data_IF_441522332392
#
_entry.id   IF_441522332392
#
_cell.length_a   1.000
_cell.length_b   1.000
_cell.length_c   1.000
_cell.angle_alpha   90.00
_cell.angle_beta   90.00
_cell.angle_gamma   90.00
#
_symmetry.space_group_name_H-M   'P 1'
#
loop_
_entity.id
_entity.type
_entity.pdbx_description
1 polymer ?
#
# COMPACT_ATOMS: atom_id res chain seq x y z
N UNK A 1 -23.64 -68.31 -38.92
CA UNK A 1 -23.18 -67.95 -37.61
C UNK A 1 -22.45 -66.94 -37.76
N UNK A 2 -22.15 -65.37 -37.50
CA UNK A 2 -21.87 -64.19 -37.31
C UNK A 2 -20.34 -64.35 -35.88
N UNK A 3 -19.28 -64.08 -36.50
CA UNK A 3 -18.08 -63.48 -35.46
C UNK A 3 -17.63 -62.41 -35.96
N UNK A 4 -18.23 -61.36 -34.72
CA UNK A 4 -18.09 -60.31 -35.18
C UNK A 4 -16.78 -59.44 -34.62
N UNK A 5 -15.53 -58.93 -35.50
CA UNK A 5 -14.14 -58.28 -34.94
C UNK A 5 -14.74 -56.75 -34.05
N UNK A 6 -14.56 -56.42 -33.17
CA UNK A 6 -14.28 -55.55 -32.29
C UNK A 6 -13.13 -54.88 -32.00
N UNK A 7 -13.15 -53.46 -32.74
CA UNK A 7 -11.56 -52.77 -32.78
C UNK A 7 -11.64 -52.21 -31.41
N UNK A 8 -9.95 -52.34 -30.85
CA UNK A 8 -9.85 -52.06 -29.62
C UNK A 8 -9.18 -50.87 -29.59
N UNK A 9 -10.16 -49.60 -29.05
CA UNK A 9 -9.79 -48.50 -28.91
C UNK A 9 -8.28 -48.38 -28.20
N UNK A 10 -7.21 -47.72 -28.59
CA UNK A 10 -5.88 -47.12 -28.01
C UNK A 10 -6.04 -45.99 -27.57
N UNK A 11 -6.84 -45.44 -25.98
CA UNK A 11 -7.27 -43.77 -25.57
C UNK A 11 -5.50 -43.59 -25.48
N UNK A 12 -4.85 -43.12 -25.81
CA UNK A 12 -3.80 -42.38 -25.53
C UNK A 12 -4.30 -41.32 -24.26
N UNK A 13 -4.14 -41.55 -23.33
CA UNK A 13 -3.89 -40.68 -22.09
C UNK A 13 -2.40 -39.84 -22.43
N UNK A 14 -2.64 -38.84 -23.19
CA UNK A 14 -1.62 -37.80 -23.41
C UNK A 14 -1.64 -36.89 -21.62
N UNK A 15 -0.81 -37.39 -20.96
CA UNK A 15 -0.67 -37.39 -19.48
C UNK A 15 -0.15 -35.24 -19.78
N UNK A 16 -0.42 -34.32 -19.84
CA UNK A 16 -0.25 -32.79 -19.27
C UNK A 16 0.14 -32.99 -17.81
N UNK A 17 1.58 -32.99 -17.67
CA UNK A 17 1.52 -32.68 -16.57
C UNK A 17 1.71 -30.97 -16.41
N UNK A 18 0.99 -30.24 -15.42
CA UNK A 18 1.10 -29.06 -15.32
C UNK A 18 2.04 -29.26 -13.85
N UNK A 19 3.11 -28.11 -14.35
CA UNK A 19 3.53 -27.87 -13.35
C UNK A 19 2.63 -27.29 -11.96
N UNK A 20 2.68 -28.40 -10.59
CA UNK A 20 2.53 -28.30 -9.69
C UNK A 20 3.16 -26.47 -9.07
N UNK A 21 2.38 -25.91 -9.16
CA UNK A 21 2.43 -24.48 -8.30
C UNK A 21 3.03 -24.79 -6.62
N UNK A 22 4.36 -24.77 -6.11
CA UNK A 22 4.11 -24.76 -4.60
C UNK A 22 3.26 -24.00 -4.64
N UNK A 23 2.99 -24.28 -3.19
CA UNK A 23 1.93 -23.44 -2.20
C UNK A 23 1.19 -23.68 -1.97
N UNK A 24 -0.33 -25.14 -2.17
CA UNK A 24 -1.77 -24.73 -1.89
C UNK A 24 -1.31 -24.80 -0.62
N UNK A 25 -1.17 -23.86 0.55
CA UNK A 25 -1.44 -23.83 1.76
C UNK A 25 -2.25 -22.51 1.65
N UNK A 26 -3.50 -23.22 1.41
CA UNK A 26 -5.12 -22.38 0.94
C UNK A 26 -4.83 -21.82 2.41
N UNK A 27 -4.11 -19.83 2.14
CA UNK A 27 -4.53 -18.76 2.73
C UNK A 27 -5.90 -18.94 3.25
N UNK A 28 -6.13 -18.23 4.66
CA UNK A 28 -7.33 -18.27 5.26
C UNK A 28 -7.87 -16.59 4.54
N UNK A 29 -9.03 -17.23 4.02
CA UNK A 29 -9.51 -16.12 2.82
C UNK A 29 -10.20 -15.51 4.11
N UNK A 30 -10.45 -14.27 4.52
CA UNK A 30 -10.88 -13.18 5.11
C UNK A 30 -12.40 -12.79 4.69
N UNK A 31 -12.44 -13.38 3.01
CA UNK A 31 -14.11 -12.28 2.88
C UNK A 31 -13.93 -10.50 2.72
N UNK A 32 -12.77 -10.10 3.14
CA UNK A 32 -12.73 -8.79 3.36
C UNK A 32 -13.14 -7.89 2.19
N UNK A 33 -13.07 -8.37 1.06
CA UNK A 33 -14.16 -7.51 -0.13
C UNK A 33 -15.50 -7.50 0.09
N UNK A 34 -16.24 -8.15 0.79
CA UNK A 34 -17.79 -8.54 1.75
C UNK A 34 -17.71 -7.58 3.09
N UNK A 35 -17.14 -7.16 3.19
CA UNK A 35 -16.87 -6.42 4.89
C UNK A 35 -17.70 -4.54 4.69
N UNK A 36 -18.70 -4.81 4.96
CA UNK A 36 -19.24 -3.24 5.26
C UNK A 36 -18.63 -2.14 6.21
N UNK A 37 -18.42 -0.96 5.99
CA UNK A 37 -18.00 -0.22 6.29
C UNK A 37 -18.53 1.28 5.93
N UNK A 38 -18.45 2.46 6.91
CA UNK A 38 -18.44 3.62 6.81
C UNK A 38 -17.85 4.38 7.41
N UNK A 39 -16.35 5.51 6.61
CA UNK A 39 -15.84 6.32 7.11
C UNK A 39 -16.15 7.36 7.77
N UNK A 40 -15.32 7.81 8.20
CA UNK A 40 -15.52 9.36 9.17
C UNK A 40 -16.43 10.31 8.23
N UNK A 41 -15.78 10.57 7.03
CA UNK A 41 -16.31 11.02 5.64
C UNK A 41 -18.01 11.39 5.09
N UNK A 42 -18.10 9.80 5.71
CA UNK A 42 -19.49 9.36 5.16
C UNK A 42 -19.83 8.21 4.26
N UNK A 43 -18.52 8.18 3.90
CA UNK A 43 -18.32 7.46 2.23
C UNK A 43 -18.61 6.05 2.81
N UNK A 44 -19.46 5.12 2.27
CA UNK A 44 -20.08 3.70 2.48
C UNK A 44 -18.79 2.89 0.79
N UNK A 45 -18.40 1.78 1.69
CA UNK A 45 -17.49 0.93 0.70
C UNK A 45 -18.29 0.31 -0.33
N UNK A 46 -18.62 0.32 -1.59
CA UNK A 46 -18.87 -0.38 -2.51
C UNK A 46 -19.07 -1.77 -2.23
N UNK A 47 -20.60 -2.13 -2.96
CA UNK A 47 -20.86 -4.04 -2.84
C UNK A 47 -21.23 -4.60 -3.86
N UNK A 48 -21.56 -5.69 -3.99
CA UNK A 48 -22.01 -6.72 -5.42
C UNK A 48 -22.59 -5.72 -6.34
N UNK A 49 -23.56 -4.55 -5.77
CA UNK A 49 -24.44 -3.78 -7.37
C UNK A 49 -23.91 -2.69 -7.12
N UNK A 50 -22.49 -2.58 -6.74
CA UNK A 50 -21.93 -1.12 -6.92
C UNK A 50 -20.67 -1.05 -7.66
N UNK A 51 -19.60 -2.21 -7.11
CA UNK A 51 -18.56 -2.76 -7.76
C UNK A 51 -18.72 -3.96 -8.62
N UNK A 52 -17.63 -4.05 -10.07
CA UNK A 52 -18.03 -5.09 -10.74
C UNK A 52 -17.71 -6.72 -10.33
N UNK A 53 -17.78 -7.68 -10.79
CA UNK A 53 -17.50 -9.22 -10.45
C UNK A 53 -15.79 -8.81 -10.10
N UNK A 54 -15.12 -9.50 -8.96
CA UNK A 54 -13.84 -9.87 -8.98
C UNK A 54 -13.04 -9.54 -10.19
N UNK A 55 -11.98 -8.72 -10.49
CA UNK A 55 -11.68 -9.07 -11.98
C UNK A 55 -9.95 -9.57 -11.31
N UNK A 56 -9.46 -10.91 -11.53
CA UNK A 56 -8.35 -11.61 -11.45
C UNK A 56 -7.09 -10.88 -12.49
N UNK A 57 -7.30 -10.20 -13.58
CA UNK A 57 -6.20 -9.64 -14.31
C UNK A 57 -5.81 -7.75 -14.02
N UNK A 58 -6.06 -7.01 -12.38
CA UNK A 58 -6.26 -5.93 -12.10
C UNK A 58 -5.21 -6.22 -10.86
N UNK A 59 -4.42 -5.48 -10.90
CA UNK A 59 -3.26 -4.82 -9.47
C UNK A 59 -2.92 -3.88 -9.49
N UNK A 60 -3.41 -3.57 -8.11
CA UNK A 60 -2.54 -2.47 -7.41
C UNK A 60 -1.46 -2.72 -6.48
N UNK A 61 -0.45 -1.90 -6.67
CA UNK A 61 0.50 -1.88 -5.52
C UNK A 61 0.47 -0.37 -4.82
N UNK A 62 1.01 -0.09 -3.96
CA UNK A 62 1.59 0.80 -3.13
C UNK A 62 3.03 1.36 -2.70
N UNK A 63 2.89 3.00 -2.48
CA UNK A 63 4.41 2.83 -1.96
C UNK A 63 4.68 2.84 -0.37
N UNK A 64 5.54 2.52 -0.45
CA UNK A 64 5.82 2.08 0.97
C UNK A 64 7.33 2.21 1.26
N UNK A 65 7.13 3.35 2.57
CA UNK A 65 8.55 3.75 3.39
C UNK A 65 8.91 2.46 4.12
N UNK A 66 10.05 2.12 4.33
CA UNK A 66 10.85 1.63 5.48
C UNK A 66 12.25 2.46 5.83
N UNK A 67 12.34 3.72 5.99
CA UNK A 67 13.52 4.28 6.32
C UNK A 67 13.11 4.92 7.78
N UNK A 68 11.59 4.46 8.00
CA UNK A 68 11.53 4.45 9.87
C UNK A 68 12.09 3.71 10.71
N UNK A 69 13.66 4.45 10.93
CA UNK A 69 14.36 3.85 11.69
C UNK A 69 14.57 4.79 13.19
N UNK A 70 15.40 3.66 13.61
CA UNK A 70 16.03 4.72 15.15
C UNK A 70 16.62 5.76 14.67
N UNK A 71 16.00 7.10 15.33
CA UNK A 71 16.60 8.27 15.95
C UNK A 71 16.71 8.22 17.03
N UNK A 72 17.46 9.08 18.31
CA UNK A 72 18.08 9.43 19.47
C UNK A 72 17.08 10.44 19.72
N UNK A 73 16.94 11.53 18.89
CA UNK A 73 16.12 12.59 19.43
C UNK A 73 14.74 12.61 18.69
N UNK A 74 13.58 13.65 19.03
CA UNK A 74 12.59 13.58 18.46
C UNK A 74 11.50 12.85 19.21
N UNK A 75 10.36 12.76 18.47
CA UNK A 75 9.57 12.69 17.40
C UNK A 75 9.45 14.21 17.26
N UNK A 76 10.43 15.07 15.76
CA UNK A 76 9.81 16.19 15.44
C UNK A 76 8.32 16.50 14.89
N UNK A 77 7.17 16.98 15.18
CA UNK A 77 6.13 16.70 14.93
C UNK A 77 5.12 18.15 14.29
N UNK A 78 5.49 18.50 13.05
CA UNK A 78 5.29 19.81 12.37
C UNK A 78 4.02 20.24 12.62
N UNK A 79 2.59 19.62 12.87
CA UNK A 79 1.58 19.62 13.31
C UNK A 79 1.63 20.08 14.35
N UNK A 80 2.14 19.31 15.63
CA UNK A 80 2.25 20.06 16.58
C UNK A 80 3.20 21.25 17.48
N UNK A 81 3.86 21.33 16.50
CA UNK A 81 5.08 21.99 16.27
C UNK A 81 4.30 23.50 15.62
N UNK A 82 3.67 23.56 14.17
CA UNK A 82 2.80 24.47 13.92
C UNK A 82 1.52 25.19 14.97
N UNK A 83 1.03 24.24 15.58
CA UNK A 83 -0.17 24.73 16.32
C UNK A 83 0.27 25.17 18.15
N UNK A 84 1.68 24.83 18.26
CA UNK A 84 2.14 25.71 19.52
C UNK A 84 2.59 26.57 18.84
N UNK A 85 3.25 27.34 17.92
CA UNK A 85 3.48 28.77 17.35
C UNK A 85 2.16 29.29 17.32
N UNK A 86 0.80 29.11 17.36
CA UNK A 86 -0.21 29.38 17.37
C UNK A 86 -0.17 30.66 15.83
N UNK A 87 -0.67 32.01 16.00
CA UNK A 87 -0.62 32.83 15.47
C UNK A 87 1.02 33.49 14.90
N UNK A 88 1.86 33.33 15.70
CA UNK A 88 2.88 33.90 15.73
C UNK A 88 3.38 33.23 14.26
N UNK A 89 4.02 33.95 13.40
CA UNK A 89 4.63 34.20 11.66
C UNK A 89 5.88 32.64 12.05
N UNK A 90 6.51 32.54 13.49
CA UNK A 90 7.84 31.83 13.70
C UNK A 90 7.39 30.69 13.95
N UNK A 91 7.50 29.67 13.66
CA UNK A 91 7.69 28.16 14.39
C UNK A 91 9.16 27.85 14.48
N UNK A 92 9.39 27.21 15.77
CA UNK A 92 10.71 27.08 16.35
C UNK A 92 10.90 25.61 15.82
N UNK A 93 11.45 25.39 14.94
CA UNK A 93 11.78 24.22 14.34
C UNK A 93 13.30 23.49 15.13
N UNK A 94 12.95 22.13 15.69
CA UNK A 94 14.34 21.37 15.51
C UNK A 94 15.26 21.79 15.33
N UNK A 95 16.64 21.60 15.68
CA UNK A 95 17.83 21.65 14.81
C UNK A 95 18.57 20.15 15.59
N UNK A 96 18.17 19.01 15.77
CA UNK A 96 18.66 17.98 16.15
C UNK A 96 18.64 16.61 15.38
N UNK A 97 18.93 17.03 13.95
CA UNK A 97 19.07 16.15 12.92
C UNK A 97 18.20 15.05 12.67
N UNK A 98 17.10 14.79 13.64
CA UNK A 98 15.79 14.16 13.10
C UNK A 98 15.02 14.64 11.98
N UNK A 99 14.48 13.54 11.22
CA UNK A 99 13.26 13.94 10.37
C UNK A 99 11.99 14.57 10.81
N UNK A 100 11.78 15.56 10.01
CA UNK A 100 10.19 15.57 10.85
C UNK A 100 9.15 14.75 10.32
N UNK A 101 8.07 14.83 11.01
CA UNK A 101 6.91 14.15 10.99
C UNK A 101 5.97 14.79 10.32
N UNK A 102 5.12 14.62 9.65
CA UNK A 102 4.15 15.73 9.12
C UNK A 102 2.77 16.00 10.10
N UNK A 103 2.41 15.00 10.78
CA UNK A 103 1.64 14.19 11.50
C UNK A 103 1.61 13.00 12.32
N UNK A 104 0.69 12.82 13.58
CA UNK A 104 1.05 11.60 14.39
C UNK A 104 0.27 10.25 13.53
N UNK A 105 1.03 9.17 13.36
CA UNK A 105 0.87 7.96 12.95
C UNK A 105 -0.70 7.19 13.96
N UNK A 106 -1.55 6.61 13.71
CA UNK A 106 -2.42 6.14 14.81
C UNK A 106 -1.99 5.38 15.53
N UNK A 107 -0.75 4.31 15.21
CA UNK A 107 0.17 3.38 15.65
C UNK A 107 1.62 4.01 16.45
N UNK A 108 1.29 5.65 16.48
CA UNK A 108 2.48 6.49 16.95
C UNK A 108 3.74 6.16 16.11
N UNK A 109 4.22 7.23 16.76
CA UNK A 109 5.90 7.73 15.61
C UNK A 109 6.76 6.17 15.58
N UNK A 110 6.14 5.38 15.38
CA UNK A 110 7.19 3.77 15.32
C UNK A 110 8.38 3.22 14.44
N UNK A 111 9.00 2.43 14.51
CA UNK A 111 10.10 2.16 13.51
C UNK A 111 9.41 0.87 12.92
N UNK A 112 10.22 0.82 11.61
CA UNK A 112 9.92 -0.37 10.42
C UNK A 112 10.31 -1.78 10.90
N UNK A 113 11.09 -1.71 11.96
CA UNK A 113 11.31 -2.99 12.79
C UNK A 113 10.20 -3.52 13.63
N UNK A 114 8.81 -2.85 14.11
CA UNK A 114 8.20 -3.12 15.32
C UNK A 114 7.04 -4.08 14.47
N UNK A 115 7.14 -5.37 15.13
CA UNK A 115 6.08 -6.47 14.38
C UNK A 115 4.94 -5.89 14.53
N UNK A 116 4.42 -5.66 15.64
CA UNK A 116 2.77 -4.96 16.17
C UNK A 116 2.74 -3.62 14.75
N UNK A 117 3.36 -2.83 14.24
CA UNK A 117 3.00 -2.35 13.36
C UNK A 117 3.02 -3.14 11.95
N UNK A 118 3.81 -3.88 11.58
CA UNK A 118 4.21 -4.59 10.01
C UNK A 118 2.96 -5.53 10.23
N UNK A 119 2.91 -5.75 11.28
CA UNK A 119 1.28 -7.09 11.11
C UNK A 119 -0.40 -6.04 10.42
N UNK A 120 -0.15 -4.92 11.32
CA UNK A 120 -1.51 -4.09 11.19
C UNK A 120 -1.52 -3.75 9.42
N UNK A 121 -0.12 -3.20 9.37
CA UNK A 121 0.04 -2.78 8.22
C UNK A 121 -0.47 -3.83 7.08
N UNK A 122 -0.01 -4.92 7.30
CA UNK A 122 0.06 -5.78 6.51
C UNK A 122 -1.76 -6.81 6.32
N UNK A 123 -2.64 -6.68 7.14
CA UNK A 123 -3.45 -6.82 7.31
C UNK A 123 -4.28 -5.91 6.23
N UNK A 124 -4.26 -4.47 7.28
CA UNK A 124 -4.59 -3.43 6.83
C UNK A 124 -4.49 -3.34 5.45
N UNK A 125 -3.95 -3.34 4.24
CA UNK A 125 -3.45 -3.23 2.96
C UNK A 125 -3.93 -4.74 2.47
N UNK A 126 -3.66 -6.01 2.67
CA UNK A 126 -4.50 -7.08 2.06
C UNK A 126 -5.86 -7.08 1.75
N UNK A 127 -6.68 -6.50 3.58
CA UNK A 127 -7.86 -6.73 2.92
C UNK A 127 -8.34 -4.93 2.64
N UNK A 128 -7.85 -4.29 2.51
CA UNK A 128 -8.10 -3.40 1.10
C UNK A 128 -7.81 -4.09 -0.67
N UNK A 129 -7.29 -4.51 -0.34
CA UNK A 129 -7.10 -5.78 -1.56
C UNK A 129 -5.86 -5.27 -2.43
N UNK A 130 -4.59 -4.78 -1.92
CA UNK A 130 -3.70 -4.38 -2.43
C UNK A 130 -2.55 -5.83 -2.55
N UNK A 131 -1.87 -5.69 -3.72
CA UNK A 131 -1.28 -6.52 -4.24
C UNK A 131 0.47 -6.82 -3.67
N UNK A 132 1.20 -5.69 -3.77
CA UNK A 132 2.15 -5.51 -3.40
C UNK A 132 3.05 -4.12 -3.08
N UNK A 133 4.04 -4.08 -2.03
CA UNK A 133 4.91 -3.06 -1.38
C UNK A 133 5.89 -2.60 -2.30
N UNK A 134 5.95 -1.29 -2.68
CA UNK A 134 7.13 -0.97 -3.39
C UNK A 134 7.63 -0.11 -2.00
N UNK A 135 9.19 -0.73 -1.94
CA UNK A 135 10.09 0.14 -0.83
C UNK A 135 10.82 1.15 -1.92
N UNK A 136 10.78 2.31 -1.01
CA UNK A 136 11.39 3.58 -1.40
C UNK A 136 13.19 3.34 -0.92
N UNK A 137 13.50 2.97 -2.29
CA UNK A 137 14.48 2.66 -2.51
C UNK A 137 15.71 3.93 -3.38
N UNK A 138 14.30 5.12 -3.65
CA UNK A 138 15.11 5.90 -4.59
C UNK A 138 16.34 6.62 -4.25
N UNK A 139 16.84 7.22 -3.08
CA UNK A 139 18.08 7.65 -2.82
C UNK A 139 19.05 7.00 -2.21
N UNK A 140 20.06 6.50 -3.47
CA UNK A 140 20.86 5.62 -2.90
C UNK A 140 21.88 6.16 -1.89
N UNK A 141 22.65 5.56 -1.24
CA UNK A 141 22.83 3.45 -1.56
C UNK A 141 21.63 2.83 -0.50
N UNK A 142 20.92 3.49 0.04
CA UNK A 142 19.95 3.09 0.91
C UNK A 142 18.79 2.25 0.16
N UNK A 143 19.11 1.35 1.17
CA UNK A 143 18.29 0.03 0.76
C UNK A 143 16.67 -0.14 2.22
N UNK A 144 17.38 0.36 3.47
CA UNK A 144 16.65 -0.48 5.07
C UNK A 144 16.79 -1.67 5.06
N UNK A 145 17.99 -2.20 4.96
CA UNK A 145 18.33 -3.90 5.26
C UNK A 145 17.47 -4.54 6.16
N UNK A 146 17.81 -3.97 7.64
CA UNK A 146 17.25 -4.28 8.76
C UNK A 146 15.81 -3.87 8.84
N UNK A 147 15.03 -3.01 8.46
CA UNK A 147 13.58 -2.97 8.36
C UNK A 147 12.63 -3.48 7.37
N UNK A 148 13.57 -3.89 6.12
CA UNK A 148 12.61 -4.78 4.88
C UNK A 148 12.86 -6.23 5.44
N UNK A 149 13.72 -6.74 5.82
CA UNK A 149 14.19 -7.87 6.47
C UNK A 149 13.14 -8.28 7.89
N UNK A 150 13.09 -7.24 8.56
CA UNK A 150 11.87 -7.43 9.34
C UNK A 150 10.42 -7.37 9.23
N UNK A 151 10.68 -6.93 8.03
CA UNK A 151 8.90 -7.02 7.22
C UNK A 151 9.01 -7.93 6.59
N UNK A 152 10.00 -8.78 6.10
CA UNK A 152 9.77 -10.23 5.38
C UNK A 152 9.48 -11.55 6.45
N UNK A 153 10.83 -11.16 7.87
CA UNK A 153 10.50 -12.27 8.50
C UNK A 153 8.96 -11.84 9.19
N UNK A 154 8.39 -11.25 9.63
CA UNK A 154 6.84 -10.88 10.17
C UNK A 154 5.75 -11.79 8.78
N UNK A 155 6.24 -11.00 7.90
CA UNK A 155 5.45 -11.67 6.87
C UNK A 155 5.47 -13.13 6.29
N UNK A 156 6.66 -13.19 6.67
CA UNK A 156 6.69 -15.01 6.79
C UNK A 156 5.77 -15.89 8.18
N UNK A 157 5.96 -15.28 9.01
CA UNK A 157 5.57 -15.71 9.87
C UNK A 157 3.69 -15.52 9.91
N UNK A 158 2.98 -14.45 9.51
CA UNK A 158 1.84 -14.24 8.84
C UNK A 158 1.50 -15.01 8.38
N UNK A 159 2.11 -15.66 6.56
CA UNK A 159 2.03 -16.40 6.51
C UNK A 159 1.65 -17.84 6.65
N UNK A 160 2.78 -18.08 7.71
CA UNK A 160 2.60 -19.91 8.32
C UNK A 160 1.34 -19.70 9.28
N UNK A 161 0.98 -18.89 9.64
CA UNK A 161 0.00 -18.97 10.47
C UNK A 161 -1.31 -19.06 9.75
N UNK A 162 -1.45 -18.72 8.39
CA UNK A 162 -2.66 -18.88 7.14
C UNK A 162 -3.11 -17.16 7.09
N UNK A 163 -2.18 -16.64 7.21
CA UNK A 163 -2.80 -15.21 6.93
C UNK A 163 -2.11 -14.62 5.68
N UNK A 164 -2.86 -13.63 4.94
CA UNK A 164 -2.72 -13.49 3.59
C UNK A 164 -1.56 -11.84 3.67
N UNK A 165 -1.00 -11.84 2.85
CA UNK A 165 0.76 -10.33 3.01
C UNK A 165 0.78 -10.15 1.75
N UNK A 166 0.45 -8.45 1.51
CA UNK A 166 1.16 -8.28 0.27
C UNK A 166 2.09 -8.91 -0.37
N UNK A 167 2.78 -9.00 -1.82
CA UNK A 167 4.03 -9.12 -2.01
C UNK A 167 5.04 -8.31 -1.77
N UNK A 168 6.32 -7.89 -2.08
CA UNK A 168 7.50 -6.97 -1.93
C UNK A 168 8.48 -6.46 -3.43
N UNK A 169 8.33 -5.82 -3.51
CA UNK A 169 8.82 -4.69 -4.54
C UNK A 169 10.04 -3.65 -4.07
N UNK A 170 10.79 -3.09 -5.37
CA UNK A 170 11.85 -2.31 -4.81
C UNK A 170 11.82 -1.35 -5.77
N UNK A 171 11.64 -0.27 -5.64
CA UNK A 171 11.98 1.58 -6.59
C UNK A 171 13.19 1.64 -6.00
N UNK A 172 14.29 1.66 -7.27
CA UNK A 172 15.30 1.89 -7.01
C UNK A 172 15.64 3.55 -7.56
N UNK A 173 16.58 3.76 -7.45
CA UNK A 173 17.12 5.87 -7.75
C UNK A 173 16.38 5.86 -9.48
N UNK A 174 16.25 6.82 -10.07
CA UNK A 174 15.40 6.98 -11.11
C UNK A 174 16.69 7.56 -12.05
N UNK A 175 17.79 7.67 -11.50
CA UNK A 175 19.20 7.83 -11.89
C UNK A 175 19.69 6.43 -12.64
N UNK A 176 21.15 6.29 -11.81
CA UNK A 176 21.95 4.57 -11.84
C UNK A 176 21.05 3.52 -10.65
N UNK A 177 20.52 3.24 -10.88
CA UNK A 177 19.90 2.33 -9.88
C UNK A 177 21.12 1.10 -9.51
N UNK A 178 22.50 0.97 -9.43
CA UNK A 178 23.27 -0.32 -9.66
C UNK A 178 23.71 -0.15 -7.88
N UNK A 179 23.80 1.15 -7.21
CA UNK A 179 23.88 1.34 -5.88
C UNK A 179 23.29 0.40 -4.67
N UNK A 180 21.96 -0.03 -5.46
CA UNK A 180 20.34 -0.16 -4.27
C UNK A 180 20.83 -1.74 -5.21
N UNK A 181 20.33 -1.75 -6.43
CA UNK A 181 20.28 -3.23 -7.47
C UNK A 181 20.87 -4.22 -6.90
N UNK A 182 22.63 -3.57 -6.94
CA UNK A 182 23.54 -4.59 -6.59
C UNK A 182 23.58 -5.35 -5.01
N UNK A 183 22.98 -4.25 -4.13
CA UNK A 183 22.69 -4.70 -2.70
C UNK A 183 22.17 -5.70 -2.32
N UNK A 184 20.61 -5.40 -3.45
CA UNK A 184 19.51 -6.23 -2.94
C UNK A 184 19.06 -7.45 -3.67
N UNK A 185 20.13 -7.64 -4.97
CA UNK A 185 20.79 -8.53 -5.51
C UNK A 185 21.33 -9.86 -4.57
N UNK A 186 22.29 -9.41 -4.38
CA UNK A 186 23.08 -9.95 -3.57
C UNK A 186 22.92 -10.51 -2.10
N UNK A 187 21.77 -9.84 -1.42
CA UNK A 187 21.39 -9.64 0.01
C UNK A 187 19.79 -10.61 0.33
N UNK A 188 19.31 -10.56 -0.94
CA UNK A 188 17.54 -10.81 -0.68
C UNK A 188 17.40 -12.00 -2.40
N UNK A 189 17.55 -11.42 -3.37
CA UNK A 189 17.11 -12.39 -4.68
C UNK A 189 17.96 -13.55 -4.99
N UNK A 190 19.01 -12.85 -4.89
CA UNK A 190 20.74 -14.01 -5.15
C UNK A 190 20.55 -15.39 -4.62
N UNK A 191 20.71 -15.46 -2.91
CA UNK A 191 20.26 -16.21 -2.09
C UNK A 191 18.87 -17.06 -2.38
N UNK A 192 18.07 -16.64 -2.61
CA UNK A 192 16.67 -16.82 -2.83
C UNK A 192 15.92 -16.55 -1.47
N UNK A 193 15.98 -15.29 -0.49
CA UNK A 193 15.53 -14.99 0.63
C UNK A 193 13.60 -14.51 0.59
N UNK A 194 13.32 -15.48 0.80
CA UNK A 194 11.41 -15.10 1.18
C UNK A 194 11.17 -15.00 -0.49
N UNK A 195 11.41 -15.98 -1.50
CA UNK A 195 11.21 -15.68 -2.76
C UNK A 195 9.89 -15.76 -2.99
N UNK A 196 8.93 -16.82 -2.13
CA UNK A 196 7.03 -16.73 -1.99
C UNK A 196 6.79 -15.10 -1.58
N UNK A 197 7.37 -14.37 -1.23
CA UNK A 197 6.96 -12.59 -0.87
C UNK A 197 7.24 -11.99 -2.26
N UNK A 198 8.34 -12.09 -3.31
CA UNK A 198 8.75 -11.02 -4.51
C UNK A 198 7.17 -11.03 -4.80
N UNK A 199 7.02 -9.65 -5.64
CA UNK A 199 6.39 -9.33 -6.61
C UNK A 199 6.60 -10.19 -8.12
N UNK A 200 5.46 -10.84 -8.64
CA UNK A 200 6.32 -11.50 -9.58
C UNK A 200 5.51 -10.41 -11.05
N UNK A 201 5.93 -10.22 -11.71
CA UNK A 201 5.13 -9.90 -13.10
C UNK A 201 5.91 -10.35 -14.58
N UNK A 202 5.13 -10.25 -15.26
CA UNK A 202 5.20 -11.38 -16.74
C UNK A 202 6.39 -12.42 -16.20
N UNK A 203 5.93 -13.33 -14.91
CA UNK A 203 6.44 -14.43 -14.62
C UNK A 203 7.73 -14.39 -13.62
N UNK A 204 8.45 -13.49 -13.68
CA UNK A 204 9.48 -12.92 -12.97
C UNK A 204 9.59 -11.98 -11.96
N UNK A 205 10.18 -12.47 -11.36
CA UNK A 205 10.38 -10.77 -9.90
C UNK A 205 10.27 -9.52 -10.54
N UNK A 206 9.57 -8.62 -10.29
CA UNK A 206 9.50 -7.08 -10.75
C UNK A 206 10.37 -6.56 -9.73
N UNK A 207 11.27 -5.28 -10.71
CA UNK A 207 11.73 -4.67 -9.94
C UNK A 207 11.88 -3.28 -11.00
N UNK A 208 11.72 -1.86 -10.29
CA UNK A 208 11.45 -1.00 -10.69
C UNK A 208 13.39 -0.30 -10.49
N UNK A 209 13.56 -0.46 -11.67
CA UNK A 209 15.04 0.10 -11.95
C UNK A 209 15.43 0.41 -13.69
N UNK A 210 16.44 1.09 -13.56
CA UNK A 210 16.28 1.43 -14.87
C UNK A 210 17.53 0.75 -15.66
N UNK A 211 16.94 -0.49 -17.19
CA UNK A 211 17.71 -1.81 -17.40
C UNK A 211 18.95 -1.38 -18.04
N UNK A 212 19.27 0.12 -18.45
CA UNK A 212 20.57 0.74 -19.24
C UNK A 212 21.78 0.44 -18.97
N UNK A 213 21.14 0.51 -16.87
CA UNK A 213 22.79 0.52 -16.10
C UNK A 213 22.96 -0.90 -16.23
N UNK A 214 21.86 -2.10 -16.08
CA UNK A 214 22.44 -3.69 -15.69
C UNK A 214 23.43 -4.14 -17.00
N UNK A 215 24.58 -4.66 -16.31
CA UNK A 215 25.24 -5.05 -17.31
C UNK A 215 25.34 -6.79 -17.24
N UNK A 216 25.07 -7.02 -15.83
CA UNK A 216 25.01 -8.51 -15.80
C UNK A 216 23.69 -9.16 -16.42
N UNK A 217 24.38 -9.98 -17.03
CA UNK A 217 23.40 -11.03 -17.45
C UNK A 217 22.35 -11.62 -17.04
N UNK A 218 22.82 -12.31 -15.66
CA UNK A 218 22.18 -12.59 -14.44
C UNK A 218 21.12 -12.00 -13.97
N UNK A 219 21.48 -11.03 -13.85
CA UNK A 219 20.49 -9.78 -13.15
C UNK A 219 19.53 -9.54 -14.21
N UNK A 220 19.65 -9.18 -15.78
CA UNK A 220 18.67 -8.69 -17.15
C UNK A 220 17.78 -10.45 -16.86
N UNK A 221 18.59 -11.24 -16.82
CA UNK A 221 17.56 -12.71 -17.00
C UNK A 221 16.53 -13.07 -16.07
N UNK A 222 16.97 -12.46 -14.56
CA UNK A 222 16.21 -12.90 -13.45
C UNK A 222 14.99 -11.77 -13.14
N UNK A 223 15.20 -10.76 -13.64
CA UNK A 223 14.19 -9.71 -13.29
C UNK A 223 12.92 -9.47 -14.61
N UNK A 224 12.00 -8.93 -14.02
CA UNK A 224 11.52 -7.92 -15.35
C UNK A 224 11.33 -6.74 -14.52
N UNK A 225 12.24 -5.68 -15.66
CA UNK A 225 11.87 -4.32 -15.44
C UNK A 225 10.95 -4.03 -15.82
N UNK A 226 11.26 -2.42 -15.03
CA UNK A 226 9.95 -1.47 -15.23
C UNK A 226 11.14 -0.03 -15.06
N UNK A 227 11.42 0.90 -16.01
CA UNK A 227 11.95 2.09 -15.43
C UNK A 227 11.61 2.65 -14.69
N UNK A 228 11.21 3.30 -13.39
CA UNK A 228 10.62 4.24 -13.03
C UNK A 228 10.92 5.83 -13.51
N UNK A 229 10.19 6.34 -13.42
CA UNK A 229 9.75 7.61 -14.11
C UNK A 229 9.63 8.73 -12.79
N UNK A 230 10.85 9.73 -12.84
CA UNK A 230 10.74 10.84 -11.75
C UNK A 230 9.62 11.81 -11.93
N UNK A 231 9.29 12.63 -12.63
CA UNK A 231 8.29 13.63 -12.98
C UNK A 231 7.00 13.33 -12.92
N UNK A 232 6.30 14.10 -12.86
CA UNK A 232 4.86 14.05 -12.51
C UNK A 232 4.07 14.67 -13.38
N UNK A 233 4.89 15.50 -14.76
CA UNK A 233 4.47 16.41 -15.59
C UNK A 233 4.71 15.86 -16.92
N UNK A 234 5.97 15.39 -17.13
CA UNK A 234 6.05 14.60 -18.30
C UNK A 234 5.84 13.36 -18.32
N UNK A 235 5.37 12.66 -18.84
CA UNK A 235 4.91 11.28 -19.02
C UNK A 235 5.61 10.05 -19.68
N UNK A 236 5.42 8.98 -19.89
CA UNK A 236 6.53 8.03 -20.39
C UNK A 236 7.55 8.49 -21.39
N UNK A 237 8.74 8.44 -21.30
CA UNK A 237 9.72 8.78 -22.61
C UNK A 237 9.94 7.57 -23.41
N UNK A 238 8.98 6.23 -23.14
CA UNK A 238 9.09 5.18 -23.92
C UNK A 238 8.20 3.95 -23.45
N UNK A 239 8.12 2.53 -23.81
CA UNK A 239 7.10 1.32 -23.19
C UNK A 239 8.46 1.41 -22.11
N UNK A 240 7.46 0.31 -21.25
CA UNK A 240 8.19 -0.66 -19.74
C UNK A 240 9.04 0.49 -18.91
N UNK A 241 8.07 1.59 -18.78
CA UNK A 241 8.54 2.35 -17.47
C UNK A 241 6.93 2.77 -16.81
N UNK A 242 7.01 2.72 -15.84
CA UNK A 242 5.96 2.92 -14.35
C UNK A 242 6.27 4.21 -13.78
N UNK A 243 5.11 4.92 -13.50
CA UNK A 243 5.24 6.24 -12.80
C UNK A 243 5.28 5.83 -11.17
N UNK A 244 5.84 6.81 -9.76
CA UNK A 244 4.94 6.18 -8.66
C UNK A 244 4.28 7.08 -8.45
N UNK A 245 4.05 8.49 -9.02
CA UNK A 245 3.26 9.83 -8.88
C UNK A 245 2.80 10.60 -9.74
N UNK A 246 1.91 11.11 -10.49
CA UNK A 246 1.13 12.19 -11.33
C UNK A 246 0.76 13.27 -10.74
N UNK A 247 0.60 13.85 -11.80
CA UNK A 247 -0.70 15.21 -11.56
C UNK A 247 -1.19 14.96 -12.48
N UNK A 248 -2.68 15.64 -12.06
CA UNK A 248 -4.23 14.94 -12.96
C UNK A 248 -4.03 16.07 -13.72
N UNK A 249 -4.41 15.55 -15.18
CA UNK A 249 -4.19 14.33 -15.24
C UNK A 249 -3.57 13.42 -15.59
N UNK A 250 -3.35 11.93 -14.99
CA UNK A 250 -2.62 11.18 -15.52
C UNK A 250 -1.91 10.68 -16.39
N UNK A 251 -0.87 10.87 -17.17
CA UNK A 251 -0.02 9.79 -18.43
C UNK A 251 -0.23 8.08 -18.06
N UNK A 252 -0.92 7.72 -19.33
CA UNK A 252 -1.51 6.45 -19.34
C UNK A 252 0.38 5.68 -19.60
N UNK A 253 1.20 4.76 -18.61
CA UNK A 253 2.15 4.08 -19.17
C UNK A 253 2.06 2.86 -19.81
N UNK A 254 2.38 3.13 -20.67
CA UNK A 254 2.36 1.94 -21.61
C UNK A 254 3.44 0.56 -21.76
N UNK A 255 3.36 -0.60 -21.81
CA UNK A 255 4.31 -1.56 -22.23
C UNK A 255 4.74 -1.55 -23.47
N UNK A 256 5.76 -3.02 -23.58
CA UNK A 256 6.38 -2.71 -24.90
C UNK A 256 5.31 -3.52 -25.93
N UNK A 257 4.23 -3.89 -25.66
CA UNK A 257 2.91 -4.45 -26.95
C UNK A 257 1.95 -3.26 -27.25
N UNK A 258 2.31 -1.95 -26.08
CA UNK A 258 1.26 -1.17 -26.25
C UNK A 258 -0.09 -1.08 -25.61
N UNK A 259 -0.14 -1.97 -24.65
CA UNK A 259 -0.92 -2.22 -23.99
C UNK A 259 -1.00 -1.00 -22.21
N UNK A 260 -2.00 -0.72 -22.10
CA UNK A 260 -2.16 1.01 -20.97
C UNK A 260 -1.89 0.02 -19.89
N UNK A 261 -0.38 -0.13 -19.66
CA UNK A 261 -0.06 -1.02 -18.31
C UNK A 261 -0.53 -1.04 -17.00
N UNK A 262 0.02 0.94 -16.41
CA UNK A 262 0.12 0.97 -15.29
C UNK A 262 -0.41 2.89 -15.34
N UNK A 263 -0.92 3.06 -14.44
CA UNK A 263 -1.24 4.53 -14.04
C UNK A 263 -0.90 4.52 -12.67
N UNK A 264 -0.53 5.85 -12.10
CA UNK A 264 -0.31 5.98 -10.43
C UNK A 264 -1.49 6.89 -10.47
N UNK A 265 -2.09 7.30 -8.69
CA UNK A 265 -2.75 8.13 -8.26
C UNK A 265 -2.18 8.26 -7.18
N UNK A 266 -2.21 9.77 -6.70
CA UNK A 266 -1.56 9.88 -5.62
C UNK A 266 -2.81 10.80 -4.13
N UNK A 267 -2.70 10.91 -3.29
CA UNK A 267 -3.59 11.41 -2.15
C UNK A 267 -2.83 12.69 -2.33
N UNK A 268 -1.94 13.34 -2.67
CA UNK A 268 -1.40 14.84 -2.82
C UNK A 268 -0.06 14.12 -3.69
N UNK A 269 0.27 15.82 -4.15
CA UNK A 269 2.04 15.80 -4.90
C UNK A 269 2.43 16.77 -4.40
N UNK A 270 3.89 16.78 -4.20
CA UNK A 270 4.60 17.64 -3.79
C UNK A 270 5.01 18.38 -5.25
N UNK A 271 4.06 19.04 -6.05
CA UNK A 271 4.00 19.59 -7.28
C UNK A 271 3.02 21.33 -7.00
N UNK A 272 3.77 22.33 -7.56
CA UNK A 272 3.13 23.66 -7.41
C UNK A 272 2.26 23.39 -9.08
N UNK A 273 1.07 24.25 -8.86
CA UNK A 273 0.32 24.34 -10.13
C UNK A 273 0.71 24.94 -11.16
N UNK A 274 1.07 24.56 -12.64
CA UNK A 274 1.29 24.56 -13.69
C UNK A 274 2.89 25.38 -13.44
N UNK A 275 3.42 24.04 -12.76
CA UNK A 275 5.00 23.95 -12.24
C UNK A 275 5.44 23.21 -12.76
N UNK A 276 6.45 22.95 -13.77
CA UNK A 276 7.31 21.77 -14.13
C UNK A 276 8.25 21.34 -13.02
N UNK A 277 8.22 19.21 -12.52
CA UNK A 277 8.66 19.29 -11.88
C UNK A 277 8.25 19.09 -10.39
N UNK A 278 9.13 18.68 -9.15
CA UNK A 278 8.43 18.83 -7.75
C UNK A 278 9.25 19.75 -7.09
N UNK A 279 8.05 19.80 -6.41
CA UNK A 279 8.19 21.45 -5.24
C UNK A 279 7.89 21.28 -4.28
N UNK A 280 8.35 22.17 -3.29
CA UNK A 280 7.72 21.97 -1.76
C UNK A 280 6.80 21.60 -1.48
N UNK A 281 6.29 20.55 -0.49
CA UNK A 281 4.84 20.47 0.20
C UNK A 281 4.72 21.52 0.86
N UNK A 282 6.03 22.55 1.65
CA UNK A 282 5.25 23.70 2.51
C UNK A 282 5.35 25.02 1.57
N UNK A 283 5.72 24.96 0.37
CA UNK A 283 5.96 26.32 -0.42
C UNK A 283 4.62 26.99 -0.04
N UNK A 284 4.11 28.04 -0.03
CA UNK A 284 3.81 29.53 0.23
C UNK A 284 2.13 29.31 -0.61
N UNK A 285 2.36 29.26 -2.55
CA UNK A 285 1.97 29.34 -3.51
C UNK A 285 0.67 27.65 -3.23
N UNK A 286 0.80 27.05 -2.28
CA UNK A 286 0.46 25.82 -2.31
C UNK A 286 0.64 24.55 -3.13
N UNK A 287 1.05 23.76 -2.53
CA UNK A 287 1.25 22.44 -3.67
C UNK A 287 -0.29 21.68 -3.69
N UNK A 288 -0.13 20.67 -4.46
CA UNK A 288 -1.57 20.36 -4.86
C UNK A 288 -1.41 18.91 -3.49
N UNK A 289 -1.89 19.53 -2.47
CA UNK A 289 -3.00 18.62 -1.52
C UNK A 289 -3.78 17.89 -1.36
N UNK A 290 -4.35 17.07 -0.20
CA UNK A 290 -5.27 16.42 -0.09
C UNK A 290 -6.79 16.84 -1.10
N UNK A 291 -6.74 17.97 -0.55
CA UNK A 291 -8.74 19.31 -0.77
C UNK A 291 -7.96 19.90 -2.30
N UNK A 292 -6.89 19.28 -3.03
CA UNK A 292 -6.68 19.76 -4.74
C UNK A 292 -8.31 19.23 -5.56
N UNK A 293 -8.57 19.78 -6.14
CA UNK A 293 -9.55 19.10 -7.11
C UNK A 293 -9.71 20.43 -8.18
N UNK A 294 -10.34 19.66 -9.58
CA UNK A 294 -10.68 20.80 -10.36
C UNK A 294 -10.12 21.82 -10.63
N UNK A 295 -8.71 21.59 -10.70
CA UNK A 295 -7.51 22.94 -10.82
C UNK A 295 -7.30 23.35 -9.41
N UNK A 296 -7.84 23.71 -8.57
CA UNK A 296 -7.45 24.60 -7.21
C UNK A 296 -7.59 23.66 -5.90
N UNK A 297 -7.04 24.60 -5.00
CA UNK A 297 -7.73 23.60 -3.30
C UNK A 297 -8.44 24.20 -3.23
N UNK A 298 -9.60 23.43 -2.57
CA UNK A 298 -10.48 23.52 -1.52
C UNK A 298 -10.39 24.44 -0.42
N UNK A 299 -11.25 25.81 -0.35
CA UNK A 299 -10.80 26.28 0.83
C UNK A 299 -11.38 25.88 2.16
N UNK A 300 -12.56 24.73 2.12
CA UNK A 300 -13.53 24.13 3.04
C UNK A 300 -12.24 23.74 4.46
N UNK A 301 -12.87 24.02 5.60
CA UNK A 301 -11.45 23.28 6.97
C UNK A 301 -11.30 22.10 6.73
N UNK A 302 -12.91 21.31 6.98
CA UNK A 302 -13.03 19.85 6.59
C UNK A 302 -12.78 19.15 5.21
N UNK A 303 -12.07 20.11 4.10
CA UNK A 303 -12.15 19.19 2.98
C UNK A 303 -10.69 18.45 2.88
N UNK A 304 -9.76 19.17 3.41
CA UNK A 304 -8.43 17.87 3.55
C UNK A 304 -9.37 16.19 4.47
N UNK A 305 -10.41 15.99 5.02
CA UNK A 305 -10.76 14.72 5.26
C UNK A 305 -11.43 14.19 4.31
N UNK A 306 -11.47 14.97 2.96
CA UNK A 306 -12.50 14.41 2.07
C UNK A 306 -11.69 13.77 0.98
N UNK A 307 -10.27 13.63 0.79
CA UNK A 307 -9.17 13.29 -0.32
C UNK A 307 -9.82 13.68 -1.51
N UNK A 308 -10.31 14.97 -1.97
CA UNK A 308 -10.88 15.57 -3.63
C UNK A 308 -10.02 14.64 -4.48
N UNK A 309 -8.31 15.04 -4.34
CA UNK A 309 -7.28 15.11 -4.70
C UNK A 309 -7.36 13.30 -5.20
N UNK A 310 -7.53 12.50 -4.62
CA UNK A 310 -7.34 11.17 -4.67
C UNK A 310 -8.70 10.56 -5.16
N UNK A 311 -9.63 11.15 -5.23
CA UNK A 311 -11.04 10.68 -6.10
C UNK A 311 -10.69 10.99 -7.19
N UNK A 312 -10.51 12.53 -7.84
CA UNK A 312 -10.11 13.11 -9.48
C UNK A 312 -9.44 12.11 -9.75
N UNK A 313 -8.45 11.58 -8.74
CA UNK A 313 -7.35 10.76 -9.68
C UNK A 313 -7.90 9.55 -10.18
N UNK A 314 -8.38 8.74 -9.26
CA UNK A 314 -8.92 7.17 -9.50
C UNK A 314 -10.70 7.46 -9.91
N UNK A 315 -11.11 8.81 -10.57
CA UNK A 315 -11.98 8.31 -11.48
C UNK A 315 -11.24 8.30 -12.84
N UNK A 316 -10.30 9.26 -13.34
CA UNK A 316 -9.43 9.03 -14.88
C UNK A 316 -8.96 8.00 -14.87
N UNK A 317 -7.98 7.17 -13.59
CA UNK A 317 -7.60 6.05 -13.59
C UNK A 317 -8.71 4.96 -14.28
N UNK A 318 -9.67 4.74 -13.33
CA UNK A 318 -10.87 3.98 -13.87
C UNK A 318 -11.36 4.13 -15.24
N UNK A 319 -12.00 5.16 -15.94
CA UNK A 319 -11.71 5.87 -17.52
C UNK A 319 -10.98 4.64 -18.54
N UNK A 320 -9.50 5.14 -17.45
CA UNK A 320 -8.60 4.35 -18.88
C UNK A 320 -8.05 2.71 -18.48
N UNK A 321 -8.93 2.06 -17.35
CA UNK A 321 -9.07 0.48 -16.41
C UNK A 321 -7.28 0.15 -17.55
N UNK A 322 -6.24 0.55 -16.52
CA UNK A 322 -4.87 0.09 -16.57
C UNK A 322 -5.15 -1.48 -15.84
N UNK A 323 -4.01 -2.12 -16.62
CA UNK A 323 -3.41 -3.11 -15.55
C UNK A 323 -3.48 -3.17 -14.23
N UNK A 324 -2.59 -2.03 -14.08
CA UNK A 324 -1.62 -2.01 -12.78
C UNK A 324 -2.29 -0.51 -12.31
N UNK A 325 -2.66 0.07 -10.95
CA UNK A 325 -2.53 0.98 -10.28
C UNK A 325 -1.55 1.02 -9.06
N UNK A 326 -0.92 2.04 -9.28
CA UNK A 326 0.16 2.46 -8.48
C UNK A 326 -0.40 3.80 -7.74
N UNK A 327 -0.36 3.08 -6.00
CA UNK A 327 -1.08 4.49 -5.21
C UNK A 327 0.05 4.68 -4.62
N UNK A 328 0.34 6.12 -4.58
CA UNK A 328 1.07 6.65 -3.37
C UNK A 328 0.58 7.89 -2.62
N UNK A 329 0.46 7.65 -1.33
CA UNK A 329 1.22 6.12 -0.78
C UNK A 329 0.79 5.75 0.49
N UNK A 330 1.34 4.42 1.36
CA UNK A 330 0.65 4.03 2.60
C UNK A 330 1.55 4.92 3.81
N UNK A 331 2.33 4.79 4.12
CA UNK A 331 3.08 5.84 5.03
C UNK A 331 4.47 6.18 5.13
N UNK A 332 4.18 7.74 4.36
CA UNK A 332 5.27 8.51 4.24
C UNK A 332 5.48 9.60 5.69
N UNK A 333 5.72 9.23 6.63
CA UNK A 333 4.99 9.87 8.00
C UNK A 333 5.93 11.20 8.25
N UNK A 334 7.80 10.64 7.55
CA UNK A 334 8.58 11.91 7.69
C UNK A 334 9.55 12.24 6.72
N UNK A 335 9.51 13.86 6.51
CA UNK A 335 10.47 14.22 5.67
C UNK A 335 11.62 15.31 6.30
N UNK A 336 12.79 15.14 5.45
CA UNK A 336 14.08 16.15 5.75
C UNK A 336 13.89 17.37 5.92
N UNK A 337 14.17 18.07 6.54
CA UNK A 337 13.86 19.59 6.68
C UNK A 337 15.26 20.40 6.18
N UNK A 338 14.86 21.88 5.23
CA UNK A 338 16.53 22.03 4.30
C UNK A 338 15.92 24.11 4.47
N UNK A 339 16.93 24.52 4.08
CA UNK A 339 17.28 25.69 4.14
C UNK A 339 17.16 26.08 2.85
N UNK A 340 17.56 25.23 1.67
CA UNK A 340 17.40 25.06 0.38
C UNK A 340 17.27 24.04 -0.58
N UNK A 341 16.60 23.85 -1.60
CA UNK A 341 16.23 22.63 -1.87
C UNK A 341 16.04 22.87 -3.47
N UNK A 342 16.96 22.63 -4.73
CA UNK A 342 16.61 23.16 -6.09
C UNK A 342 16.87 24.50 -5.71
N UNK A 343 15.84 25.29 -6.44
CA UNK A 343 15.53 27.00 -7.25
C UNK A 343 14.82 27.40 -5.83
N UNK A 344 14.33 26.61 -4.52
CA UNK A 344 13.26 26.80 -3.64
C UNK A 344 14.22 27.12 -2.73
N UNK A 345 13.82 28.30 -1.30
CA UNK A 345 14.52 28.26 -0.17
C UNK A 345 13.55 28.54 0.90
N UNK A 346 13.45 28.27 2.05
CA UNK A 346 12.91 28.43 3.16
C UNK A 346 12.00 29.57 3.54
N UNK A 347 12.25 30.82 2.54
CA UNK A 347 11.62 31.66 2.58
C UNK A 347 10.53 31.70 1.48
N UNK A 348 10.70 31.02 0.90
CA UNK A 348 9.55 30.95 0.36
C UNK A 348 8.40 29.66 0.88
N UNK A 349 8.82 29.19 2.15
CA UNK A 349 7.54 28.18 2.31
C UNK A 349 6.65 28.67 3.41
N UNK A 350 5.62 28.67 3.84
CA UNK A 350 4.45 28.86 5.04
C UNK A 350 4.97 29.21 6.49
N UNK A 351 6.07 28.92 6.73
CA UNK A 351 7.18 29.44 7.65
C UNK A 351 8.00 29.42 7.24
N UNK A 352 9.08 30.48 7.72
CA UNK A 352 10.12 30.45 7.41
C UNK A 352 10.69 29.10 8.60
N UNK A 353 12.02 28.84 7.51
CA UNK A 353 12.93 27.55 8.33
C UNK A 353 12.42 26.85 8.17
N UNK A 354 11.11 26.46 7.50
CA UNK A 354 10.80 25.10 7.28
C UNK A 354 10.12 24.41 5.92
N UNK A 355 11.24 24.57 5.00
CA UNK A 355 11.48 23.99 3.47
C UNK A 355 10.98 22.67 3.72
N UNK A 356 9.77 22.11 3.67
CA UNK A 356 9.43 20.43 3.81
C UNK A 356 9.53 20.05 2.20
N UNK A 357 9.80 19.29 1.36
CA UNK A 357 9.92 19.17 -0.20
C UNK A 357 8.98 17.89 -0.05
N UNK A 358 8.92 16.90 1.00
CA UNK A 358 8.14 15.82 0.58
C UNK A 358 6.72 15.76 0.99
N UNK A 359 7.00 15.94 2.77
CA UNK A 359 5.65 15.95 3.58
C UNK A 359 5.89 17.33 4.59
N UNK A 360 4.79 17.44 4.55
CA UNK A 360 4.83 18.82 5.70
C UNK A 360 3.66 19.09 6.77
N UNK A 361 2.24 19.20 6.33
CA UNK A 361 1.22 18.51 7.37
C UNK A 361 0.27 17.87 6.45
N UNK A 362 -1.14 17.36 7.48
CA UNK A 362 -2.28 17.24 7.02
C UNK A 362 -2.72 17.18 5.47
N UNK A 363 -2.60 18.59 5.48
CA UNK A 363 -3.39 18.62 3.92
C UNK A 363 -2.07 18.75 2.77
N UNK A 364 -1.06 18.99 3.29
CA UNK A 364 0.17 18.58 2.11
C UNK A 364 1.27 17.22 2.64
N UNK A 365 0.20 16.24 2.09
CA UNK A 365 0.96 15.06 2.89
C UNK A 365 0.49 13.79 1.77
N UNK A 366 1.00 12.86 1.67
CA UNK A 366 1.01 11.61 0.41
C UNK A 366 0.43 10.31 1.33
N UNK A 367 0.25 10.14 2.03
CA UNK A 367 0.21 9.28 3.22
C UNK A 367 -1.26 8.97 3.15
N UNK A 368 -1.82 7.47 3.23
CA UNK A 368 -3.26 6.58 3.53
C UNK A 368 -3.28 6.18 4.62
N UNK A 369 -2.09 5.58 5.26
CA UNK A 369 -1.93 5.54 6.75
C UNK A 369 -3.11 5.95 8.00
N UNK A 370 -3.83 5.28 8.69
CA UNK A 370 -4.75 6.06 10.14
C UNK A 370 -3.71 7.11 10.46
N UNK A 371 -4.34 8.20 10.64
CA UNK A 371 -3.69 9.32 12.20
C UNK A 371 -4.21 9.87 13.16
N UNK A 372 -3.73 10.11 14.07
CA UNK A 372 -4.19 9.82 15.49
C UNK A 372 -4.91 11.70 15.38
N UNK A 373 -5.78 11.94 16.01
CA UNK A 373 -6.33 13.35 15.94
C UNK A 373 -6.71 14.38 14.62
N UNK A 374 -6.52 13.35 13.23
CA UNK A 374 -6.48 14.41 12.08
C UNK A 374 -7.33 13.58 10.89
N UNK A 375 -7.75 12.82 10.29
CA UNK A 375 -8.11 12.31 9.41
C UNK A 375 -8.49 10.71 9.53
N UNK A 376 -8.03 10.36 10.76
CA UNK A 376 -8.25 8.65 11.25
C UNK A 376 -8.37 7.84 10.22
N UNK A 377 -9.08 6.65 9.92
CA UNK A 377 -9.07 6.02 8.81
C UNK A 377 -9.85 6.52 7.28
N UNK A 378 -10.31 7.86 7.38
CA UNK A 378 -10.72 7.83 6.07
C UNK A 378 -9.72 7.97 4.68
N UNK A 379 -8.87 7.75 5.15
CA UNK A 379 -7.94 7.20 3.43
C UNK A 379 -7.78 5.88 3.63
N UNK A 380 -7.92 5.49 4.60
CA UNK A 380 -7.82 4.24 4.33
C UNK A 380 -9.38 3.79 3.70
N UNK A 381 -10.07 3.80 4.28
CA UNK A 381 -11.59 3.60 3.80
C UNK A 381 -11.40 4.49 2.44
N UNK A 382 -11.17 5.43 1.71
CA UNK A 382 -11.19 5.41 0.48
C UNK A 382 -9.94 5.05 -0.32
N UNK A 383 -9.00 4.57 0.21
CA UNK A 383 -8.22 3.49 -0.91
C UNK A 383 -8.92 1.97 -1.31
N UNK A 384 -9.56 1.85 -0.03
CA UNK A 384 -10.35 0.28 0.03
C UNK A 384 -11.63 0.14 -0.92
N UNK A 385 -12.31 1.76 -0.89
CA UNK A 385 -13.64 2.11 -1.60
C UNK A 385 -13.31 1.96 -3.18
N UNK A 386 -11.73 2.73 -3.28
CA UNK A 386 -11.57 2.44 -4.75
C UNK A 386 -10.76 1.22 -5.21
N UNK A 387 -10.01 0.71 -4.72
CA UNK A 387 -9.86 -0.86 -4.96
C UNK A 387 -11.14 -1.52 -5.25
N UNK A 388 -12.18 -1.44 -4.40
CA UNK A 388 -13.09 -2.52 -5.10
C UNK A 388 -14.09 -2.25 -6.38
N UNK A 389 -13.85 -0.60 -6.57
CA UNK A 389 -14.12 -0.49 -7.58
C UNK A 389 -13.46 -0.92 -8.82
N UNK A 390 -12.35 -0.58 -8.94
CA UNK A 390 -11.32 -1.22 -9.93
C UNK A 390 -10.92 -2.91 -9.96
N UNK A 391 -10.81 -3.63 -9.04
CA UNK A 391 -10.46 -4.81 -8.65
C UNK A 391 -12.11 -5.71 -8.71
N UNK A 392 -13.11 -4.84 -8.28
CA UNK A 392 -14.33 -5.63 -8.25
C UNK A 392 -14.25 -6.33 -6.26
N UNK A 393 -15.54 -6.58 -6.36
CA UNK A 393 -15.76 -7.70 -5.40
C UNK A 393 -16.92 -8.97 -5.43
N UNK A 394 -16.21 -9.60 -4.34
CA UNK A 394 -17.46 -10.95 -4.79
C UNK A 394 -19.13 -10.90 -4.66
N UNK A 395 -19.84 -11.85 -4.53
CA UNK A 395 -21.16 -11.81 -4.19
C UNK A 395 -21.53 -11.95 -2.55
N UNK A 396 -22.34 -11.21 -2.19
CA UNK A 396 -22.45 -11.16 -0.97
C UNK A 396 -23.11 -12.50 -0.36
N UNK A 397 -22.08 -13.32 0.91
CA UNK A 397 -22.42 -14.43 1.34
C UNK A 397 -23.96 -14.60 1.94
N UNK A 398 -24.69 -15.28 1.25
CA UNK A 398 -26.30 -15.35 1.64
C UNK A 398 -26.84 -16.26 2.66
N UNK A 399 -27.66 -15.76 3.52
CA UNK A 399 -27.83 -16.59 4.57
C UNK A 399 -29.04 -17.44 4.46
N UNK A 400 -28.92 -18.49 4.64
CA UNK A 400 -29.79 -19.52 4.11
C UNK A 400 -31.17 -19.56 5.11
N UNK A 401 -30.52 -19.12 5.77
CA UNK A 401 -32.38 -19.24 7.28
C UNK A 401 -31.60 -19.81 8.19
N UNK A 402 -32.57 -19.54 9.73
CA UNK A 402 -32.02 -20.19 10.71
C UNK A 402 -31.59 -22.06 10.80
N UNK A 403 -30.43 -22.52 11.12
CA UNK A 403 -29.83 -23.60 11.26
C UNK A 403 -30.16 -23.89 12.91
N UNK A 404 -30.32 -25.36 12.78
CA UNK A 404 -30.94 -26.04 14.34
C UNK A 404 -29.63 -26.43 15.02
N UNK A 405 -29.52 -25.47 16.20
CA UNK A 405 -28.30 -25.58 17.20
C UNK A 405 -29.11 -26.12 18.26
N UNK A 406 -28.38 -27.26 18.74
CA UNK A 406 -28.26 -27.85 20.36
C UNK A 406 -27.35 -27.36 21.08
N UNK A 407 -27.83 -26.55 22.27
CA UNK A 407 -26.89 -25.70 23.32
C UNK A 407 -26.40 -27.17 24.44
N UNK A 408 -26.17 -27.78 23.41
CA UNK A 408 -25.62 -29.50 25.06
C UNK A 408 -24.03 -28.57 24.89
N UNK A 409 -23.47 -28.01 24.39
CA UNK A 409 -22.27 -27.75 24.23
C UNK A 409 -21.11 -29.28 23.58
N UNK A 410 -21.61 -29.36 22.30
CA UNK A 410 -21.27 -29.79 21.66
C UNK A 410 -21.22 -29.08 20.01
N UNK A 411 -20.05 -28.63 19.60
CA UNK A 411 -20.78 -28.03 18.59
C UNK A 411 -20.55 -28.24 17.08
N UNK A 412 -20.78 -29.96 16.73
CA UNK A 412 -20.91 -30.21 15.50
C UNK A 412 -22.00 -29.80 14.64
N UNK A 413 -23.09 -29.27 15.35
CA UNK A 413 -24.61 -28.72 14.63
C UNK A 413 -23.99 -27.09 14.03
N UNK A 414 -22.91 -26.88 14.47
CA UNK A 414 -22.43 -25.70 13.54
C UNK A 414 -21.51 -26.19 12.15
N UNK A 415 -21.31 -27.21 12.27
CA UNK A 415 -20.43 -27.23 10.83
C UNK A 415 -21.14 -26.77 9.58
N UNK A 416 -22.72 -26.86 9.64
CA UNK A 416 -23.52 -26.39 8.73
C UNK A 416 -24.06 -25.06 8.64
N UNK A 417 -23.81 -24.28 9.75
CA UNK A 417 -23.88 -23.13 9.87
C UNK A 417 -23.40 -21.97 8.75
N UNK A 418 -24.02 -20.98 8.18
CA UNK A 418 -23.29 -19.99 7.41
C UNK A 418 -24.27 -18.58 7.36
N UNK A 419 -23.87 -17.31 6.61
CA UNK A 419 -21.79 -17.24 6.47
C UNK A 419 -21.15 -17.56 7.64
N UNK A 420 -19.94 -18.12 7.48
CA UNK A 420 -18.53 -17.81 8.49
C UNK A 420 -18.46 -16.60 8.10
N UNK A 421 -18.12 -15.81 9.55
CA UNK A 421 -17.38 -14.80 9.70
C UNK A 421 -16.14 -14.75 9.97
N UNK A 422 -14.83 -14.33 9.54
CA UNK A 422 -14.22 -15.05 9.77
C UNK A 422 -12.90 -13.54 10.14
N UNK A 423 -11.64 -13.51 10.94
CA UNK A 423 -10.46 -12.51 11.44
C UNK A 423 -9.43 -13.05 10.83
N UNK A 424 -8.75 -12.55 10.72
CA UNK A 424 -7.06 -12.97 11.01
C UNK A 424 -6.57 -13.19 11.99
N UNK A 425 -5.61 -14.60 12.14
CA UNK A 425 -5.15 -14.95 12.94
C UNK A 425 -4.20 -14.53 13.64
N UNK A 426 -3.91 -14.49 14.63
CA UNK A 426 -2.48 -13.76 15.33
C UNK A 426 -2.77 -12.53 15.39
N UNK A 427 -3.76 -12.12 15.58
CA UNK A 427 -3.76 -10.34 15.08
C UNK A 427 -3.81 -9.49 16.81
N UNK A 428 -3.76 -10.93 17.87
CA UNK A 428 -3.63 -10.11 19.21
C UNK A 428 -1.85 -9.63 19.22
N UNK A 429 -1.28 -10.08 18.64
CA UNK A 429 0.32 -9.45 18.82
C UNK A 429 0.43 -8.61 19.64
N UNK A 430 1.28 -8.89 21.02
CA UNK A 430 1.96 -8.13 22.07
C UNK A 430 2.99 -6.64 21.69
N UNK A 431 2.58 -6.53 21.59
CA UNK A 431 3.92 -4.38 21.46
C UNK A 431 4.67 -4.24 22.64
N UNK A 432 6.12 -4.44 22.31
CA UNK A 432 6.65 -4.03 23.07
C UNK A 432 8.07 -3.47 22.53
N UNK A 433 7.77 -2.36 21.90
CA UNK A 433 9.09 -1.80 20.96
C UNK A 433 9.14 -0.35 21.46
N UNK A 434 10.47 0.60 20.83
CA UNK A 434 10.80 1.57 21.09
C UNK A 434 10.33 2.09 19.52
N UNK A 435 9.58 3.34 19.72
CA UNK A 435 9.71 4.65 19.13
C UNK A 435 10.63 5.64 18.87
N UNK A 436 10.41 7.00 17.95
CA UNK A 436 11.38 7.19 17.76
C UNK A 436 11.63 8.41 19.15
N UNK A 437 12.68 8.73 19.21
CA UNK A 437 13.31 9.41 20.53
C UNK A 437 13.27 8.53 21.80
N UNK A 438 13.12 9.17 22.85
CA UNK A 438 12.69 7.94 24.08
C UNK A 438 11.41 7.61 24.56
N UNK A 439 10.34 7.47 23.18
CA UNK A 439 9.35 6.76 23.32
C UNK A 439 9.37 4.96 23.37
N UNK A 440 8.50 4.45 23.96
CA UNK A 440 8.39 2.89 24.06
C UNK A 440 7.02 2.61 24.27
N UNK A 441 6.72 1.82 23.30
CA UNK A 441 5.17 1.49 22.84
C UNK A 441 4.94 -0.19 23.64
N UNK A 442 4.05 -0.01 24.45
CA UNK A 442 3.36 -1.32 25.05
C UNK A 442 2.39 -1.53 25.28
N UNK A 443 1.54 -2.88 24.25
CA UNK A 443 0.47 -3.50 24.73
C UNK A 443 0.54 -4.77 24.76
N UNK A 444 0.08 -5.21 26.03
CA UNK A 444 -0.28 -6.43 26.30
C UNK A 444 -1.68 -7.40 26.65
N UNK A 445 -2.72 -6.65 26.46
CA UNK A 445 -4.31 -6.52 25.76
C UNK A 445 -4.77 -7.95 25.62
N UNK A 446 -3.85 -8.08 24.35
CA UNK A 446 -4.69 -9.35 23.46
C UNK A 446 -5.81 -9.63 23.74
N UNK A 447 -6.76 -8.77 23.23
CA UNK A 447 -7.64 -8.81 23.24
C UNK A 447 -9.00 -9.10 21.30
N UNK A 448 -9.84 -10.11 21.96
CA UNK A 448 -10.79 -10.18 20.71
C UNK A 448 -10.76 -11.40 19.35
N UNK A 449 -9.11 -11.94 19.97
CA UNK A 449 -8.82 -12.87 19.17
C UNK A 449 -10.23 -13.85 18.56
N UNK A 450 -10.78 -14.01 17.64
CA UNK A 450 -11.83 -14.61 17.49
C UNK A 450 -11.85 -14.83 15.72
N UNK A 451 -10.89 -15.78 15.48
CA UNK A 451 -10.75 -16.51 14.14
C UNK A 451 -11.82 -16.80 13.26
N UNK A 452 -12.95 -16.85 13.96
CA UNK A 452 -14.60 -17.50 13.77
C UNK A 452 -15.65 -17.23 14.08
N UNK A 453 -16.73 -16.58 13.55
CA UNK A 453 -17.75 -16.43 14.32
C UNK A 453 -19.01 -16.91 12.90
N UNK A 454 -20.09 -17.26 13.82
CA UNK A 454 -21.17 -17.80 13.35
C UNK A 454 -22.32 -17.04 14.26
N UNK A 455 -23.61 -17.58 13.57
CA UNK A 455 -24.85 -16.69 14.27
C UNK A 455 -26.22 -17.66 13.69
N UNK A 456 -27.08 -18.48 14.42
CA UNK A 456 -27.95 -18.88 13.69
C UNK A 456 -29.33 -18.04 15.15
N UNK A 457 -30.48 -18.27 14.26
CA UNK A 457 -31.33 -17.80 15.83
C UNK A 457 -32.73 -19.02 15.04
N UNK A 458 -33.67 -18.88 16.17
CA UNK A 458 -35.15 -19.29 15.73
C UNK A 458 -35.95 -18.30 15.54
N UNK A 459 -37.23 -18.94 14.62
CA UNK A 459 -38.14 -18.17 14.15
C UNK A 459 -39.27 -18.60 15.46
N UNK A 460 -39.56 -17.94 16.34
CA UNK A 460 -41.10 -18.35 16.74
C UNK A 460 -42.11 -18.54 16.12
N UNK A 461 -42.56 -19.41 16.31
CA UNK A 461 -43.95 -19.76 15.18
C UNK A 461 -45.23 -19.82 16.30
#
# INVERSE_FOLDING_TARGET
>A
MFLRFLPVSFLMLSTVCFPASAGDESFRDLYSDTWAATDGAGRVLPMETEAPPLRKDRFVGIFYWTWHIQYKNGPNDNTKLIQAAGDSPEVEWPVNGTPHHWGEPELGYYWMTDPFVIRKHASMLTDAGVDALFFDTTNAPFTWKEEYEALCREYERMRQEGNQTPAICFIAPFGDPMPVLERVWEDLYKPGLWEDLWFRWEGKPLILANPDYVKDPEMRAFFTFRRPMPDYWLGPSGPDQWSWLEVYPQHEFKNSRGETEQMSVGVAQNALPNTPGPAPMSHTRGAMGRSWHNGGKDPSPDAVKLGLNFDEQWRYALEKDPTFIFVTGWNEWIAGRFQKWSIYTDETSYYPGGLFVDQYTQEYSRDCEPMRGGHEDNYYYQLAHWIRKYKGVRPLPRIPGPGNIRIDGIFNDWSDIQPEYRDARGDITHRDHKGFGEIHYTNTTGRNDFITAKASWRIQG
#
